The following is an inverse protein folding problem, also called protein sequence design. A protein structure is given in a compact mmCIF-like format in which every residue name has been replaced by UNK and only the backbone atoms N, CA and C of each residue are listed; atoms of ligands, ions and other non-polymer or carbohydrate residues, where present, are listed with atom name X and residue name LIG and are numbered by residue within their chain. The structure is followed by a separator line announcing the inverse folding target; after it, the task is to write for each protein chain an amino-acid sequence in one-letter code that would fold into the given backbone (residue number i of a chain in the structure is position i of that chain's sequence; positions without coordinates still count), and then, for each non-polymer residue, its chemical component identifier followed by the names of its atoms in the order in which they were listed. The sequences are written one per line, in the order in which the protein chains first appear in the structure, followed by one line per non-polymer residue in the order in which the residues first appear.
data_IF_358210477568
#
_entry.id   IF_358210477568
#
_cell.length_a   1.000
_cell.length_b   1.000
_cell.length_c   1.000
_cell.angle_alpha   90.00
_cell.angle_beta   90.00
_cell.angle_gamma   90.00
#
_symmetry.space_group_name_H-M   'P 1'
#
loop_
_entity.id
_entity.type
_entity.pdbx_description
1 polymer ?
#
# COMPACT_ATOMS: atom_id res chain seq x y z
N UNK A 1 -10.16 -13.12 10.95
CA UNK A 1 -9.98 -12.02 10.21
C UNK A 1 -8.63 -12.03 9.54
N UNK A 2 -8.66 -11.92 7.75
CA UNK A 2 -7.57 -11.86 7.37
C UNK A 2 -6.52 -11.14 7.11
N UNK A 3 -5.29 -11.19 7.12
CA UNK A 3 -3.85 -10.29 7.38
C UNK A 3 -3.23 -10.57 6.41
N UNK A 4 -2.37 -9.74 5.89
CA UNK A 4 -1.24 -9.77 5.05
C UNK A 4 -0.05 -9.13 5.63
N UNK A 5 0.86 -10.44 6.07
CA UNK A 5 1.86 -10.57 6.31
C UNK A 5 2.84 -10.12 5.35
N UNK A 6 3.61 -8.47 5.66
CA UNK A 6 4.67 -8.12 4.70
C UNK A 6 6.15 -8.75 4.73
N UNK A 7 6.48 -9.64 3.83
CA UNK A 7 7.73 -10.42 4.29
C UNK A 7 9.01 -9.72 3.70
N UNK A 8 8.79 -8.62 2.45
CA UNK A 8 9.75 -8.33 1.66
C UNK A 8 9.58 -6.78 1.39
N UNK A 9 10.46 -5.62 1.34
CA UNK A 9 9.73 -4.75 1.05
C UNK A 9 9.12 -4.34 -0.46
N UNK A 10 8.07 -3.43 -0.28
CA UNK A 10 7.60 -3.58 -0.88
C UNK A 10 7.81 -2.27 -2.31
N UNK A 11 7.36 -2.65 -3.86
CA UNK A 11 8.07 -1.77 -4.55
C UNK A 11 7.32 -0.49 -4.38
N UNK A 12 7.46 0.72 -5.10
CA UNK A 12 7.25 1.80 -5.08
C UNK A 12 7.77 3.06 -4.90
N UNK A 13 7.00 3.96 -5.08
CA UNK A 13 7.90 5.39 -4.87
C UNK A 13 8.26 6.24 -3.71
N UNK A 14 7.84 5.71 -2.64
CA UNK A 14 8.52 6.12 -1.09
C UNK A 14 9.44 5.99 -0.98
N UNK A 15 10.44 6.29 -0.08
CA UNK A 15 11.54 6.30 -0.24
C UNK A 15 12.12 5.28 0.51
N UNK A 16 13.10 4.34 0.09
CA UNK A 16 13.70 2.83 0.61
C UNK A 16 13.07 2.91 2.25
N UNK A 17 13.87 3.85 2.88
CA UNK A 17 13.40 4.04 4.44
C UNK A 17 12.05 3.45 5.13
N UNK A 18 11.53 4.11 4.12
CA UNK A 18 9.57 4.08 4.50
C UNK A 18 9.36 2.84 4.32
N UNK A 19 9.33 2.33 2.88
CA UNK A 19 9.36 1.13 2.30
C UNK A 19 9.68 -0.15 3.44
N UNK A 20 11.05 -0.22 3.93
CA UNK A 20 11.67 -1.16 4.63
C UNK A 20 11.15 -1.29 5.88
N UNK A 21 9.85 -0.21 6.27
CA UNK A 21 9.28 -0.11 7.36
C UNK A 21 7.99 -0.92 7.36
N UNK A 22 7.44 -1.23 5.83
CA UNK A 22 6.33 -2.15 6.17
C UNK A 22 6.97 -3.71 6.17
N UNK A 23 7.79 -4.23 6.55
CA UNK A 23 8.80 -5.48 6.27
C UNK A 23 8.14 -5.74 8.23
N UNK A 24 7.71 -7.14 8.08
CA UNK A 24 7.58 -7.50 9.00
C UNK A 24 5.90 -7.33 9.93
N UNK A 25 5.14 -6.26 9.43
CA UNK A 25 3.77 -5.70 9.55
C UNK A 25 2.83 -7.10 9.34
N UNK A 26 2.11 -6.86 9.65
CA UNK A 26 0.66 -7.46 9.28
C UNK A 26 -0.53 -6.32 8.99
N UNK A 27 -0.89 -6.25 8.04
CA UNK A 27 -2.05 -5.24 7.71
C UNK A 27 -3.33 -6.22 7.70
N UNK A 28 -4.45 -5.34 7.74
CA UNK A 28 -6.19 -6.17 7.67
C UNK A 28 -6.18 -5.70 6.36
N UNK A 29 -6.40 -6.91 6.06
CA UNK A 29 -7.25 -6.89 4.32
C UNK A 29 -8.51 -6.29 4.26
N UNK A 30 -8.67 -5.76 3.45
CA UNK A 30 -9.39 -4.92 2.66
C UNK A 30 -11.11 -5.94 2.63
N UNK A 31 -10.71 -6.80 2.11
CA UNK A 31 -10.99 -7.86 1.51
C UNK A 31 -10.88 -9.25 2.00
N UNK A 32 -12.40 -9.74 2.45
CA UNK A 32 -12.77 -10.88 3.78
C UNK A 32 -12.27 -12.19 3.04
N UNK A 33 -12.28 -12.53 1.64
CA UNK A 33 -11.41 -13.23 0.85
C UNK A 33 -10.12 -13.47 0.56
N UNK A 34 -9.50 -12.35 0.80
CA UNK A 34 -8.01 -12.40 0.99
C UNK A 34 -7.47 -12.54 -0.78
N UNK A 35 -8.00 -11.87 -1.38
CA UNK A 35 -8.17 -12.85 -3.17
C UNK A 35 -6.78 -11.72 -3.24
N UNK A 36 -5.81 -12.40 -4.60
CA UNK A 36 -5.13 -11.12 -5.08
C UNK A 36 -6.10 -10.37 -6.06
N UNK A 37 -6.34 -9.08 -6.07
CA UNK A 37 -6.89 -7.84 -7.52
C UNK A 37 -5.78 -8.24 -8.57
N UNK A 38 -6.22 -8.20 -9.85
CA UNK A 38 -6.17 -7.98 -11.03
C UNK A 38 -7.23 -6.91 -10.86
N UNK A 39 -6.84 -5.82 -10.55
CA UNK A 39 -7.25 -4.26 -11.03
C UNK A 39 -6.37 -4.05 -12.40
N UNK A 40 -6.88 -2.58 -13.05
CA UNK A 40 -6.31 -2.46 -14.06
C UNK A 40 -5.86 -0.89 -13.05
N UNK A 41 -4.53 -1.41 -12.65
CA UNK A 41 -4.02 0.16 -11.62
C UNK A 41 -3.15 0.63 -12.63
N UNK A 42 -3.86 2.08 -13.12
CA UNK A 42 -3.16 3.19 -12.59
C UNK A 42 -2.16 3.15 -11.47
N UNK A 43 -1.29 3.36 -10.73
CA UNK A 43 -0.65 3.37 -10.04
C UNK A 43 -0.94 4.82 -9.32
N UNK A 44 -1.55 4.54 -7.97
CA UNK A 44 -2.04 5.53 -6.52
C UNK A 44 -1.75 7.00 -6.77
N UNK A 45 -0.62 7.23 -7.79
CA UNK A 45 -0.06 8.51 -8.09
C UNK A 45 -0.62 9.05 -9.01
N UNK A 46 -2.08 8.56 -10.17
CA UNK A 46 -1.99 8.41 -10.97
C UNK A 46 -3.94 9.21 -11.08
N UNK A 47 -4.31 9.61 -9.94
CA UNK A 47 -5.27 10.50 -10.27
C UNK A 47 -4.55 11.81 -10.45
N UNK A 48 -4.21 11.92 -11.72
CA UNK A 48 -3.40 13.52 -11.92
C UNK A 48 -4.51 15.15 -11.63
N UNK A 49 -4.26 15.31 -10.33
CA UNK A 49 -5.07 16.18 -9.91
C UNK A 49 -4.31 17.45 -10.67
N UNK A 50 -2.86 17.39 -11.30
CA UNK A 50 -2.04 18.37 -11.49
C UNK A 50 -1.24 17.47 -12.48
N UNK A 51 -1.15 18.09 -13.74
CA UNK A 51 -0.56 18.48 -15.07
C UNK A 51 1.09 17.78 -14.93
N UNK A 52 1.69 18.15 -13.93
CA UNK A 52 3.26 17.24 -13.86
C UNK A 52 3.05 15.89 -13.26
N UNK A 53 2.39 15.27 -12.89
CA UNK A 53 2.24 13.46 -12.30
C UNK A 53 1.92 12.79 -13.65
N UNK A 54 0.61 13.59 -14.64
CA UNK A 54 0.55 13.03 -15.83
C UNK A 54 1.52 12.98 -16.61
N UNK A 55 3.02 13.70 -16.80
CA UNK A 55 3.94 14.00 -17.27
C UNK A 55 5.16 13.08 -17.01
N UNK A 56 5.49 12.28 -15.20
CA UNK A 56 6.17 11.49 -15.10
C UNK A 56 5.42 10.48 -15.03
N UNK A 57 4.49 9.65 -15.29
CA UNK A 57 3.83 9.22 -15.28
C UNK A 57 4.10 8.48 -17.15
N UNK A 58 4.12 9.46 -18.05
CA UNK A 58 4.57 9.14 -19.49
C UNK A 58 5.57 9.01 -19.65
N UNK A 59 6.91 9.49 -18.92
CA UNK A 59 8.26 9.62 -19.15
C UNK A 59 8.65 8.08 -19.02
N UNK A 60 8.18 7.11 -17.89
CA UNK A 60 8.15 5.92 -17.57
C UNK A 60 8.01 4.90 -18.25
N UNK A 61 6.97 4.96 -19.18
CA UNK A 61 6.52 3.73 -19.49
C UNK A 61 5.40 2.49 -18.88
N UNK A 62 5.15 2.78 -17.54
CA UNK A 62 4.97 1.94 -16.45
C UNK A 62 2.93 1.79 -16.75
N UNK A 63 2.88 1.44 -17.91
CA UNK A 63 1.16 0.96 -17.50
C UNK A 63 1.43 -0.11 -17.70
N UNK A 64 1.47 -0.96 -16.44
CA UNK A 64 1.18 -2.98 -16.13
C UNK A 64 0.11 -3.15 -15.45
N UNK A 65 -0.27 -4.04 -15.78
CA UNK A 65 -1.77 -4.87 -14.85
C UNK A 65 -0.59 -4.71 -13.30
N UNK A 66 -1.14 -4.37 -12.17
CA UNK A 66 -0.15 -4.81 -11.23
C UNK A 66 -1.40 -6.06 -10.49
N UNK A 67 -1.59 -6.82 -9.91
CA UNK A 67 -1.88 -7.90 -9.25
C UNK A 67 -1.62 -7.84 -7.90
N UNK A 68 -2.18 -8.04 -6.85
CA UNK A 68 -1.92 -7.49 -5.50
C UNK A 68 -2.73 -7.37 -4.25
N UNK A 69 -2.72 -6.96 -2.80
CA UNK A 69 -3.58 -7.34 -1.86
C UNK A 69 -3.70 -5.87 -1.70
N UNK A 70 -5.21 -5.74 -1.30
CA UNK A 70 -5.56 -4.77 -0.87
C UNK A 70 -5.82 -4.27 0.44
N UNK A 71 -5.57 -3.39 0.81
CA UNK A 71 -5.37 -2.67 2.73
C UNK A 71 -5.81 -1.52 2.55
N UNK A 72 -7.13 -1.51 3.40
CA UNK A 72 -7.19 -0.05 3.98
C UNK A 72 -6.66 0.96 4.23
N UNK A 73 -6.14 2.28 3.32
CA UNK A 73 -4.49 3.01 3.96
C UNK A 73 -5.08 3.47 5.37
N UNK A 74 -5.65 3.89 5.73
CA UNK A 74 -5.64 4.77 7.36
C UNK A 74 -5.32 3.27 8.08
N UNK A 75 -6.10 2.21 8.20
CA UNK A 75 -5.70 0.87 9.31
C UNK A 75 -4.12 0.52 9.17
N UNK A 76 -3.89 0.70 7.66
CA UNK A 76 -2.15 0.14 7.29
C UNK A 76 -1.51 1.41 8.19
N UNK A 77 -1.70 2.80 7.77
CA UNK A 77 -0.65 3.28 8.52
C UNK A 77 -0.78 3.64 9.86
N UNK A 78 -2.23 3.42 10.57
CA UNK A 78 -2.05 2.93 11.84
C UNK A 78 -1.18 1.76 12.18
N UNK A 79 -1.03 0.78 11.45
CA UNK A 79 -0.05 -0.30 12.18
C UNK A 79 1.13 0.48 11.46
N UNK A 80 1.57 0.98 11.16
CA UNK A 80 3.41 1.04 10.66
C UNK A 80 3.11 2.46 11.53
N UNK A 81 2.30 3.60 12.23
CA UNK A 81 2.53 4.41 13.40
C UNK A 81 3.02 3.90 14.54
N UNK A 82 2.35 2.15 14.68
CA UNK A 82 2.89 1.65 15.90
C UNK A 82 4.02 1.06 16.00
N UNK A 83 4.79 0.94 14.82
CA UNK A 83 5.84 0.43 14.61
C UNK A 83 6.98 1.20 14.30
N UNK A 84 6.77 2.41 13.62
CA UNK A 84 7.35 3.56 13.30
C UNK A 84 6.63 5.20 12.72
N UNK A 85 6.99 5.43 14.38
CA UNK A 85 6.33 7.12 13.67
C UNK A 85 6.51 8.26 12.51
N UNK A 86 8.06 7.52 12.42
CA UNK A 86 8.79 8.45 11.34
C UNK A 86 8.45 8.41 10.16
N UNK A 87 8.12 6.93 9.95
CA UNK A 87 7.42 6.63 8.76
C UNK A 87 6.34 6.73 8.65
N UNK A 88 5.24 6.54 9.30
CA UNK A 88 3.99 7.06 9.41
C UNK A 88 3.50 8.65 8.70
N UNK A 89 4.57 9.30 9.73
CA UNK A 89 4.72 10.91 9.64
C UNK A 89 5.17 10.98 8.19
N UNK A 90 5.79 10.30 7.45
CA UNK A 90 6.27 10.78 6.04
C UNK A 90 5.27 10.86 5.35
N UNK A 91 4.38 9.33 5.34
CA UNK A 91 2.88 9.24 4.80
C UNK A 91 2.00 10.61 4.71
N UNK A 92 1.76 10.92 6.02
CA UNK A 92 1.06 12.23 6.50
C UNK A 92 1.56 13.27 6.13
N UNK A 93 2.46 13.79 5.72
CA UNK A 93 2.77 15.08 5.55
C UNK A 93 3.22 15.02 3.60
N UNK A 94 3.65 14.27 3.28
CA UNK A 94 3.96 14.46 1.86
C UNK A 94 2.57 13.62 1.02
N UNK A 95 1.81 12.89 1.13
CA UNK A 95 0.53 12.32 0.99
C UNK A 95 -0.83 11.97 1.85
N UNK A 96 -1.10 13.27 2.11
CA UNK A 96 -2.43 13.79 3.42
C UNK A 96 -3.11 12.92 2.75
N UNK A 97 -3.45 12.81 1.32
CA UNK A 97 -4.78 12.38 1.60
C UNK A 97 -5.16 10.30 1.47
N UNK A 98 -4.17 10.30 1.66
CA UNK A 98 -3.73 9.04 1.56
C UNK A 98 -4.76 8.23 2.86
N UNK A 99 -4.36 8.76 4.55
CA UNK A 99 -5.00 8.55 5.43
C UNK A 99 -6.76 8.97 5.35
N UNK A 100 -7.23 9.91 4.29
CA UNK A 100 -8.83 9.37 4.33
C UNK A 100 -9.55 8.57 4.32
N UNK A 101 -10.85 8.24 4.82
CA UNK A 101 -11.59 6.92 5.08
C UNK A 101 -11.86 6.61 3.45
N UNK A 102 -11.79 5.82 3.29
CA UNK A 102 -11.88 4.91 1.65
C UNK A 102 -11.26 4.52 1.28
N UNK A 103 -9.89 5.09 1.33
CA UNK A 103 -8.50 4.76 0.50
C UNK A 103 -8.02 3.90 0.69
N UNK A 104 -7.40 3.25 -0.47
CA UNK A 104 -6.97 1.39 -0.73
C UNK A 104 -5.20 1.82 -0.61
N UNK A 105 -4.34 1.47 -0.16
CA UNK A 105 -2.98 0.88 -0.71
C UNK A 105 -3.28 -0.97 -1.13
N UNK A 106 -2.36 -1.08 -2.57
CA UNK A 106 -2.28 -2.29 -2.90
C UNK A 106 -0.92 -2.45 -2.97
N UNK A 107 -0.76 -3.45 -2.24
CA UNK A 107 0.46 -4.27 -2.06
C UNK A 107 0.74 -5.40 -2.98
N UNK A 108 2.04 -5.55 -3.55
CA UNK A 108 2.03 -6.33 -4.96
C UNK A 108 1.67 -7.70 -4.36
N UNK A 109 1.67 -8.99 -5.22
CA UNK A 109 1.87 -9.83 -5.07
C UNK A 109 3.44 -10.32 -4.48
N UNK A 110 3.67 -11.09 -4.06
CA UNK A 110 4.99 -11.70 -3.81
C UNK A 110 5.76 -10.89 -2.80
N UNK A 111 5.04 -10.06 -2.15
CA UNK A 111 5.69 -8.86 -0.95
C UNK A 111 5.51 -9.82 -0.02
N UNK A 112 4.38 -10.98 0.53
CA UNK A 112 4.18 -10.98 1.76
C UNK A 112 3.13 -12.47 1.38
N UNK A 113 2.08 -13.24 2.28
CA UNK A 113 1.28 -14.10 2.48
C UNK A 113 0.41 -13.56 3.24
N UNK A 114 -0.78 -14.18 3.19
CA UNK A 114 -2.14 -14.37 3.94
C UNK A 114 -2.29 -15.37 4.59
N UNK A 115 -2.20 -14.58 5.97
CA UNK A 115 -2.89 -15.00 7.29
C UNK A 115 -3.81 -15.10 8.00
N UNK A 116 -4.60 -16.02 8.40
CA UNK A 116 -6.07 -16.18 9.30
C UNK A 116 -5.89 -15.95 10.92
N UNK A 117 -6.19 -14.99 11.22
CA UNK A 117 -6.27 -14.76 12.99
C UNK A 117 -7.98 -15.36 13.41
N UNK A 118 -7.33 -16.85 14.08
CA UNK A 118 -8.71 -16.93 15.10
C UNK A 118 -8.80 -16.62 15.96
N UNK A 119 -9.94 -15.94 16.27
CA UNK A 119 -10.29 -15.02 18.03
C UNK A 119 -10.23 -16.85 18.27
N UNK A 120 -9.13 -16.73 19.36
CA UNK A 120 -9.03 -18.02 20.55
C UNK A 120 -9.96 -17.52 21.72
#
# INVERSE_FOLDING_TARGET
MLFLVITSVPPGEAPEWVREKWVGLSLPLADEAGAVHSLPTVGVISHPKTRIGYYWARLTGRVRRASGYIVYSAAAIEVLERSSPAAAAWWRNHVPWVVHPGRILMFQEGVGHVETVHAS
#
